data_IF_168628799323
#
_entry.id   IF_168628799323
#
_cell.length_a   1.000
_cell.length_b   1.000
_cell.length_c   1.000
_cell.angle_alpha   90.00
_cell.angle_beta   90.00
_cell.angle_gamma   90.00
#
_symmetry.space_group_name_H-M   'P 1'
#
loop_
_entity.id
_entity.type
_entity.pdbx_description
1 polymer ?
#
# COMPACT_ATOMS: atom_id res chain seq x y z
N UNK A 1 -5.27 1.17 53.25
CA UNK A 1 -4.51 1.88 52.91
C UNK A 1 -5.32 2.12 51.48
N UNK A 2 -5.61 3.13 51.21
CA UNK A 2 -5.40 3.41 49.46
C UNK A 2 -4.12 3.67 49.29
N UNK A 3 -3.83 2.76 47.93
CA UNK A 3 -3.09 2.96 46.66
C UNK A 3 -3.78 3.91 45.90
N UNK A 4 -3.16 5.13 45.58
CA UNK A 4 -3.53 5.71 44.71
C UNK A 4 -2.56 5.68 43.58
N UNK A 5 -3.03 4.99 42.32
CA UNK A 5 -1.78 4.89 41.94
C UNK A 5 -2.16 6.31 40.51
N UNK A 6 -0.70 6.63 40.17
CA UNK A 6 -0.14 7.72 39.64
C UNK A 6 -1.37 8.15 38.29
N UNK A 7 -1.43 9.31 38.10
CA UNK A 7 -2.65 9.39 37.03
C UNK A 7 -1.04 9.29 35.58
N UNK A 8 -2.19 8.77 34.53
CA UNK A 8 -1.02 8.10 33.35
C UNK A 8 -0.97 9.74 32.24
N UNK A 9 0.06 10.04 32.11
CA UNK A 9 0.53 11.20 31.50
C UNK A 9 -0.12 10.81 30.27
N UNK A 10 -0.35 12.27 29.81
CA UNK A 10 -1.25 12.42 27.94
C UNK A 10 -0.39 13.89 28.26
N UNK A 11 -0.32 14.07 26.18
CA UNK A 11 -0.04 14.82 25.57
C UNK A 11 -0.69 15.33 24.47
N UNK A 12 -1.45 16.74 23.57
CA UNK A 12 -1.87 16.56 22.44
C UNK A 12 -0.40 16.74 21.38
N UNK A 13 -1.04 15.93 20.00
CA UNK A 13 0.28 14.96 18.80
C UNK A 13 -0.81 15.74 18.00
N UNK A 14 0.45 15.95 17.23
CA UNK A 14 -0.06 16.03 15.31
C UNK A 14 1.16 15.53 14.80
N UNK A 15 -0.05 14.18 13.86
CA UNK A 15 0.92 13.38 12.73
C UNK A 15 0.59 13.95 11.20
N UNK A 16 1.77 13.85 11.03
CA UNK A 16 1.62 14.55 9.43
C UNK A 16 1.83 13.26 8.34
N UNK A 17 0.96 13.51 7.51
CA UNK A 17 0.77 12.40 6.76
C UNK A 17 0.90 13.28 5.36
N UNK A 18 2.20 12.56 4.53
CA UNK A 18 3.04 13.10 3.09
C UNK A 18 3.21 11.58 2.20
N UNK A 19 2.78 11.94 1.09
CA UNK A 19 3.84 10.77 0.33
C UNK A 19 5.58 11.07 -0.01
N UNK A 20 5.68 11.33 0.92
CA UNK A 20 7.48 11.83 0.72
C UNK A 20 7.50 13.31 -0.11
N UNK A 21 6.28 13.93 -0.73
CA UNK A 21 7.03 15.37 -1.46
C UNK A 21 5.18 16.02 -0.88
N UNK A 22 4.50 15.56 -1.09
CA UNK A 22 3.21 16.48 -0.89
C UNK A 22 2.68 15.95 0.07
N UNK A 23 1.82 16.96 0.91
CA UNK A 23 1.28 16.26 2.27
C UNK A 23 -0.54 15.33 1.40
N UNK A 24 -0.79 14.79 2.18
CA UNK A 24 -1.87 14.04 2.26
C UNK A 24 -3.46 14.18 2.75
N UNK A 25 -4.05 15.13 1.95
CA UNK A 25 -5.30 15.41 2.99
C UNK A 25 -6.00 13.91 2.93
N UNK A 26 -6.81 14.35 4.03
CA UNK A 26 -8.19 13.55 3.86
C UNK A 26 -7.68 11.74 4.44
N UNK A 27 -6.58 11.38 4.57
CA UNK A 27 -5.92 10.08 5.09
C UNK A 27 -6.69 10.29 6.93
N UNK A 28 -7.10 8.86 6.78
CA UNK A 28 -7.90 8.16 8.40
C UNK A 28 -6.63 7.87 9.14
N UNK A 29 -6.34 8.69 10.38
CA UNK A 29 -5.06 8.17 10.97
C UNK A 29 -6.01 7.45 12.47
N UNK A 30 -5.69 6.42 12.96
CA UNK A 30 -6.07 5.72 13.90
C UNK A 30 -5.07 5.46 15.21
N UNK A 31 -5.18 6.15 16.42
CA UNK A 31 -4.06 5.89 17.56
C UNK A 31 -5.05 5.45 18.81
N UNK A 32 -4.67 4.01 18.57
CA UNK A 32 -5.77 3.00 19.77
C UNK A 32 -6.91 3.12 19.40
N UNK A 33 -8.26 3.63 20.42
CA UNK A 33 -9.59 3.78 19.81
C UNK A 33 -9.78 5.15 19.30
N UNK A 34 -9.10 6.49 19.34
CA UNK A 34 -9.37 8.06 18.82
C UNK A 34 -9.00 7.67 17.15
N UNK A 35 -9.91 8.02 15.96
CA UNK A 35 -9.52 8.42 14.80
C UNK A 35 -9.75 9.35 14.16
N UNK A 36 -8.79 10.21 13.56
CA UNK A 36 -8.74 11.90 12.95
C UNK A 36 -8.65 11.48 11.56
N UNK A 37 -9.20 12.95 10.81
CA UNK A 37 -8.79 13.00 9.44
C UNK A 37 -7.72 14.09 9.29
N UNK A 38 -6.90 13.80 8.14
CA UNK A 38 -6.23 14.90 7.92
C UNK A 38 -6.76 16.00 7.15
N UNK A 39 -6.03 17.35 7.45
CA UNK A 39 -6.72 18.11 6.55
C UNK A 39 -5.82 18.62 5.79
N UNK A 40 -5.97 19.85 4.79
CA UNK A 40 -5.25 19.96 3.72
C UNK A 40 -3.93 20.34 3.48
N UNK A 41 -3.34 20.52 5.12
CA UNK A 41 -1.78 20.13 5.47
C UNK A 41 -1.66 18.96 5.40
N UNK A 42 -2.03 18.02 5.44
CA UNK A 42 -1.73 16.63 5.48
C UNK A 42 -1.61 16.26 7.32
N UNK A 43 -2.43 17.34 8.04
CA UNK A 43 -2.27 17.18 9.75
C UNK A 43 -3.57 16.73 10.22
N UNK A 44 -3.28 15.61 10.91
CA UNK A 44 -4.29 15.26 12.13
C UNK A 44 -3.76 15.48 13.85
N UNK A 45 -5.01 16.09 14.39
CA UNK A 45 -4.42 16.45 15.49
C UNK A 45 -5.08 15.25 16.71
N UNK A 46 -4.28 15.03 17.79
CA UNK A 46 -5.04 13.97 18.87
C UNK A 46 -5.02 14.99 19.76
N UNK A 47 -5.86 14.91 20.96
CA UNK A 47 -5.69 15.69 22.32
C UNK A 47 -6.29 13.87 23.37
N UNK A 48 -4.75 14.33 24.46
CA UNK A 48 -5.06 14.00 25.42
C UNK A 48 -4.59 12.06 25.03
N UNK A 49 -3.44 11.98 24.09
CA UNK A 49 -2.46 10.90 23.76
C UNK A 49 -1.78 10.39 24.80
N UNK A 50 -1.36 9.42 25.50
CA UNK A 50 -0.74 8.73 26.81
C UNK A 50 0.77 8.63 25.98
N UNK A 51 1.53 9.58 26.82
CA UNK A 51 3.26 9.36 26.85
C UNK A 51 3.67 7.84 27.18
N UNK A 52 4.31 7.63 26.04
CA UNK A 52 4.93 6.43 25.28
C UNK A 52 4.86 5.74 24.39
N UNK A 53 5.37 4.63 23.70
CA UNK A 53 4.76 4.04 22.83
C UNK A 53 3.59 3.62 22.50
N UNK A 54 2.99 3.94 20.78
CA UNK A 54 1.64 4.55 20.68
C UNK A 54 1.49 4.03 19.69
N UNK A 55 1.04 3.17 18.51
CA UNK A 55 0.76 2.35 17.60
C UNK A 55 0.05 3.45 16.53
N UNK A 56 0.31 3.73 15.60
CA UNK A 56 -0.49 4.78 14.24
C UNK A 56 -0.85 4.21 13.58
N UNK A 57 -1.84 3.91 12.98
CA UNK A 57 -2.61 3.52 11.72
C UNK A 57 -2.72 4.68 10.74
N UNK A 58 -2.17 4.22 9.19
CA UNK A 58 -3.06 5.48 8.50
C UNK A 58 -3.49 4.60 7.36
N UNK A 59 -4.47 5.07 7.16
CA UNK A 59 -5.06 4.47 5.60
C UNK A 59 -5.59 5.79 4.82
N UNK A 60 -5.27 5.18 3.81
CA UNK A 60 -6.16 6.21 2.17
C UNK A 60 -5.95 5.77 1.16
N UNK A 61 -7.35 5.71 0.55
CA UNK A 61 -7.47 5.48 -1.20
C UNK A 61 -6.05 5.80 -1.94
N UNK A 62 -5.94 4.93 -2.78
CA UNK A 62 -4.55 4.80 -3.44
C UNK A 62 -3.40 5.03 -2.78
N UNK A 63 -3.12 4.52 -1.77
CA UNK A 63 -2.09 4.45 -0.99
C UNK A 63 -1.51 3.20 -0.21
N UNK A 64 -0.39 2.45 -0.24
CA UNK A 64 -0.69 1.50 0.92
C UNK A 64 -0.62 1.97 2.37
N UNK A 65 -1.78 1.31 3.13
CA UNK A 65 -1.69 1.11 4.57
C UNK A 65 -0.82 0.79 5.53
N UNK A 66 -0.40 2.31 6.37
CA UNK A 66 0.55 2.20 6.79
C UNK A 66 0.58 2.25 8.66
N UNK A 67 1.30 1.00 9.14
CA UNK A 67 1.20 0.89 10.36
C UNK A 67 2.90 1.42 11.28
N UNK A 68 2.76 2.46 12.24
CA UNK A 68 4.01 2.80 12.90
C UNK A 68 3.89 2.70 14.26
N UNK A 69 5.26 2.64 15.37
CA UNK A 69 4.93 2.91 16.88
C UNK A 69 5.60 4.44 16.82
N UNK A 70 4.91 5.41 17.53
CA UNK A 70 5.44 6.45 18.02
C UNK A 70 5.93 6.47 18.99
N UNK A 71 6.75 7.39 19.65
CA UNK A 71 7.34 7.39 21.45
C UNK A 71 6.70 9.22 21.58
N UNK A 72 5.21 9.04 22.23
CA UNK A 72 5.17 9.99 22.53
C UNK A 72 5.83 10.82 23.87
N UNK A 73 6.43 12.16 24.01
CA UNK A 73 6.54 12.38 25.12
C UNK A 73 6.45 14.18 25.14
N UNK A 74 6.89 14.94 25.84
CA UNK A 74 6.87 16.13 26.60
C UNK A 74 6.94 17.30 25.67
N UNK A 75 8.40 16.68 24.68
CA UNK A 75 8.92 17.40 24.03
C UNK A 75 8.51 16.54 22.33
N UNK A 76 8.50 15.41 22.00
CA UNK A 76 8.13 14.78 21.12
C UNK A 76 6.59 14.78 20.77
N UNK A 77 5.88 15.95 20.23
CA UNK A 77 4.75 16.13 19.88
C UNK A 77 4.10 15.97 18.51
N UNK A 78 4.86 16.11 17.50
CA UNK A 78 4.49 16.07 16.28
C UNK A 78 5.58 14.99 15.28
N UNK A 79 4.92 14.00 14.76
CA UNK A 79 5.44 12.38 14.19
C UNK A 79 4.49 12.54 12.72
N UNK A 80 5.56 12.44 11.73
CA UNK A 80 6.14 12.23 10.15
C UNK A 80 5.68 11.06 9.83
N UNK A 81 4.02 10.45 9.20
CA UNK A 81 4.23 9.33 8.79
C UNK A 81 3.74 9.24 7.00
N UNK A 82 4.52 8.33 5.97
CA UNK A 82 4.58 8.69 4.62
C UNK A 82 4.35 7.43 3.88
N UNK A 83 3.50 7.30 3.23
CA UNK A 83 2.38 6.68 2.38
C UNK A 83 3.03 6.69 1.34
N UNK A 84 3.23 5.71 0.81
CA UNK A 84 3.72 4.72 -0.62
C UNK A 84 2.03 4.78 -1.26
N UNK A 85 2.21 5.51 -3.04
CA UNK A 85 1.49 5.48 -3.65
C UNK A 85 1.04 3.85 -3.55
N UNK A 86 -0.08 3.21 -4.54
CA UNK A 86 -0.41 2.39 -4.75
C UNK A 86 -1.36 2.19 -6.03
N UNK A 87 -1.02 1.54 -6.97
CA UNK A 87 -1.62 1.47 -8.15
C UNK A 87 -2.17 -0.07 -8.51
N UNK A 88 -2.83 -0.26 -9.73
CA UNK A 88 -3.23 -1.46 -10.52
C UNK A 88 -2.05 -1.62 -11.40
N UNK A 89 -1.71 -2.79 -11.78
CA UNK A 89 -0.94 -3.37 -12.76
C UNK A 89 -1.81 -4.24 -13.40
N UNK A 90 -1.82 -4.03 -14.89
CA UNK A 90 -2.67 -4.89 -16.40
C UNK A 90 -1.88 -5.36 -16.65
N UNK A 91 -1.92 -7.14 -16.93
CA UNK A 91 -1.39 -7.97 -17.57
C UNK A 91 -2.36 -8.23 -18.79
N UNK A 92 -2.02 -8.52 -19.89
CA UNK A 92 -2.81 -9.25 -20.88
C UNK A 92 -1.52 -9.89 -21.68
N UNK A 93 -2.05 -11.58 -21.57
CA UNK A 93 -1.32 -12.53 -22.12
C UNK A 93 -1.64 -13.07 -23.71
N UNK A 94 -1.21 -13.04 -24.45
CA UNK A 94 -1.67 -13.50 -26.36
C UNK A 94 -0.28 -14.11 -26.43
N UNK A 95 -0.56 -14.87 -27.68
CA UNK A 95 0.53 -15.87 -28.46
C UNK A 95 1.16 -15.40 -29.78
N UNK A 96 0.84 -13.77 -29.39
CA UNK A 96 1.30 -12.80 -30.98
C UNK A 96 0.35 -12.93 -31.68
N UNK A 97 -0.73 -13.23 -31.51
CA UNK A 97 -1.92 -13.20 -32.33
C UNK A 97 -3.52 -13.34 -31.57
N UNK A 98 -3.62 -14.21 -31.30
CA UNK A 98 -4.86 -14.14 -29.94
C UNK A 98 -4.81 -14.59 -28.68
N UNK A 99 -5.58 -13.57 -28.37
CA UNK A 99 -5.81 -13.62 -26.26
C UNK A 99 -5.67 -15.11 -25.99
N UNK A 100 -4.41 -15.36 -24.74
CA UNK A 100 -4.58 -17.07 -24.18
C UNK A 100 -5.68 -16.41 -23.00
N UNK A 101 -6.73 -16.94 -22.93
CA UNK A 101 -7.80 -17.64 -21.67
C UNK A 101 -7.40 -18.23 -20.62
N UNK A 102 -7.10 -18.50 -18.92
CA UNK A 102 -6.57 -19.43 -18.28
C UNK A 102 -5.29 -19.49 -17.88
N UNK A 103 -4.66 -18.34 -18.67
CA UNK A 103 -3.18 -18.18 -18.69
C UNK A 103 -3.00 -17.63 -16.91
N UNK A 104 -2.00 -18.57 -15.98
CA UNK A 104 -1.83 -18.20 -14.88
C UNK A 104 -0.55 -17.52 -14.57
N UNK A 105 -0.60 -16.26 -14.33
CA UNK A 105 0.24 -15.14 -13.55
C UNK A 105 0.44 -14.97 -12.47
N UNK A 106 1.53 -15.56 -11.92
CA UNK A 106 2.37 -15.00 -10.76
C UNK A 106 3.50 -13.99 -10.25
N UNK A 107 3.03 -13.11 -9.51
CA UNK A 107 3.95 -12.09 -8.93
C UNK A 107 3.86 -12.49 -7.38
N UNK A 108 5.42 -12.54 -7.32
CA UNK A 108 5.47 -13.00 -5.67
C UNK A 108 4.49 -13.77 -5.36
N UNK A 109 3.74 -13.85 -4.29
CA UNK A 109 2.68 -14.83 -3.83
C UNK A 109 2.04 -14.76 -4.32
N UNK A 110 1.45 -14.03 -5.37
CA UNK A 110 0.03 -13.52 -5.50
C UNK A 110 0.11 -14.51 -7.07
N UNK A 111 -1.05 -15.34 -7.04
CA UNK A 111 -1.53 -15.81 -8.41
C UNK A 111 -2.94 -15.28 -8.79
N UNK A 112 -2.66 -15.06 -10.54
CA UNK A 112 -4.15 -14.37 -11.12
C UNK A 112 -4.39 -15.50 -12.89
N UNK A 113 -5.38 -15.00 -13.26
CA UNK A 113 -5.65 -16.14 -14.06
C UNK A 113 -6.04 -15.28 -15.14
N UNK A 114 -5.95 -15.41 -16.52
CA UNK A 114 -6.49 -14.58 -17.19
C UNK A 114 -7.59 -14.74 -17.83
N UNK A 115 -8.84 -13.55 -18.09
CA UNK A 115 -9.88 -13.40 -18.97
C UNK A 115 -10.26 -14.37 -20.46
N UNK A 116 -11.37 -14.06 -20.62
CA UNK A 116 -11.34 -14.35 -22.21
C UNK A 116 -10.70 -13.62 -23.02
N UNK A 117 -10.59 -11.93 -22.94
CA UNK A 117 -9.11 -11.10 -23.50
C UNK A 117 -7.91 -10.91 -23.19
N UNK A 118 -7.50 -12.30 -22.29
CA UNK A 118 -5.98 -12.41 -21.77
C UNK A 118 -5.68 -11.96 -21.18
N UNK A 119 -6.75 -10.83 -20.23
CA UNK A 119 -6.21 -10.06 -19.32
C UNK A 119 -6.73 -10.67 -17.86
N UNK A 120 -5.54 -9.99 -16.96
CA UNK A 120 -5.25 -10.24 -15.34
C UNK A 120 -5.28 -8.64 -14.88
N UNK A 121 -5.50 -8.73 -13.49
CA UNK A 121 -5.11 -7.61 -12.93
C UNK A 121 -4.39 -8.01 -11.27
N UNK A 122 -3.55 -6.38 -10.63
CA UNK A 122 -3.36 -6.95 -9.34
C UNK A 122 -3.23 -5.74 -8.88
N UNK A 123 -3.90 -5.33 -8.14
CA UNK A 123 -4.54 -4.10 -7.03
C UNK A 123 -3.44 -4.18 -6.32
N UNK A 124 -3.45 -2.73 -5.75
CA UNK A 124 -2.39 -2.34 -4.35
C UNK A 124 -0.73 -2.29 -4.67
N UNK A 125 -0.81 -2.28 -5.61
CA UNK A 125 0.78 -2.56 -6.18
C UNK A 125 1.79 -1.10 -6.09
N UNK A 126 2.53 -1.37 -5.18
CA UNK A 126 4.05 -0.03 -4.95
C UNK A 126 4.79 0.11 -6.44
N UNK A 127 4.70 1.66 -6.64
CA UNK A 127 5.73 1.60 -8.13
C UNK A 127 6.96 0.62 -8.18
N UNK A 128 7.50 -0.40 -8.85
CA UNK A 128 8.86 -0.67 -8.52
C UNK A 128 8.92 -2.16 -9.53
N UNK A 129 9.77 -2.58 -9.61
CA UNK A 129 10.38 -4.27 -10.55
C UNK A 129 9.29 -5.13 -10.06
N UNK A 130 8.48 -5.81 -10.85
CA UNK A 130 8.19 -7.04 -10.60
C UNK A 130 8.34 -8.22 -11.16
N UNK A 131 8.86 -9.52 -10.89
CA UNK A 131 8.98 -10.41 -11.72
C UNK A 131 7.58 -11.35 -11.78
N UNK A 132 7.47 -11.24 -13.36
CA UNK A 132 6.17 -12.21 -13.24
C UNK A 132 6.40 -13.33 -14.05
N UNK A 133 5.79 -14.59 -13.68
CA UNK A 133 5.81 -15.89 -13.66
C UNK A 133 4.92 -16.08 -14.93
N UNK A 134 4.53 -15.94 -16.03
CA UNK A 134 3.86 -16.49 -16.96
C UNK A 134 3.19 -17.95 -17.53
N UNK A 135 2.44 -18.67 -17.41
CA UNK A 135 2.54 -20.18 -18.18
C UNK A 135 0.46 -20.61 -18.36
N UNK A 136 0.75 -21.16 -19.23
CA UNK A 136 -0.17 -21.61 -19.65
C UNK A 136 -0.54 -23.08 -20.73
N UNK A 137 -1.34 -24.21 -20.69
CA UNK A 137 -1.56 -25.58 -21.31
C UNK A 137 -0.67 -25.03 -22.57
N UNK A 138 -0.21 -25.76 -23.31
CA UNK A 138 0.12 -26.07 -25.11
C UNK A 138 1.32 -25.21 -24.96
N UNK A 139 2.13 -24.35 -24.00
CA UNK A 139 2.67 -23.07 -24.22
C UNK A 139 4.10 -22.75 -23.30
N UNK A 140 5.22 -22.47 -23.53
CA UNK A 140 6.42 -22.47 -22.84
C UNK A 140 6.30 -21.21 -21.66
N UNK A 141 6.64 -21.64 -20.09
CA UNK A 141 6.26 -20.51 -19.46
C UNK A 141 7.50 -19.81 -19.34
N UNK A 142 7.24 -18.69 -19.01
CA UNK A 142 7.75 -16.81 -19.86
C UNK A 142 7.89 -16.24 -17.91
N UNK A 143 9.09 -15.59 -17.82
CA UNK A 143 8.84 -14.58 -16.36
C UNK A 143 9.92 -13.82 -17.58
N UNK A 144 8.83 -12.77 -17.06
CA UNK A 144 9.04 -11.01 -17.36
C UNK A 144 9.37 -10.25 -16.28
N UNK A 145 10.33 -9.08 -16.30
CA UNK A 145 10.35 -8.36 -15.10
C UNK A 145 9.29 -6.80 -15.93
N UNK A 146 8.74 -6.85 -14.87
CA UNK A 146 7.72 -5.47 -15.32
C UNK A 146 8.00 -4.66 -14.75
N UNK A 147 9.06 -3.32 -15.66
CA UNK A 147 9.21 -1.98 -14.61
C UNK A 147 7.69 -1.46 -14.78
N UNK A 148 6.90 -1.70 -13.28
CA UNK A 148 6.01 -0.65 -12.68
C UNK A 148 5.85 0.74 -12.83
N UNK A 149 5.40 1.35 -13.22
CA UNK A 149 5.52 3.22 -13.23
C UNK A 149 4.17 3.50 -13.00
N UNK A 150 4.09 5.08 -12.55
CA UNK A 150 2.94 5.64 -12.95
C UNK A 150 2.74 6.09 -14.46
N UNK A 151 3.07 5.86 -14.98
CA UNK A 151 3.44 6.03 -16.52
C UNK A 151 3.42 4.69 -17.88
N UNK A 152 3.51 3.42 -16.48
CA UNK A 152 3.61 2.47 -17.06
C UNK A 152 2.79 1.38 -16.12
N UNK A 153 1.96 1.09 -16.76
CA UNK A 153 0.36 0.31 -15.96
C UNK A 153 0.16 -1.11 -16.57
N UNK A 154 0.86 -0.75 -17.73
CA UNK A 154 0.01 -2.39 -18.46
C UNK A 154 1.21 -3.15 -18.78
N UNK A 155 0.93 -4.17 -19.70
CA UNK A 155 2.00 -4.75 -19.78
C UNK A 155 1.25 -6.13 -20.95
N UNK A 156 1.88 -6.18 -22.06
CA UNK A 156 1.41 -7.12 -22.74
C UNK A 156 2.63 -8.55 -22.77
N UNK A 157 2.40 -9.63 -22.66
CA UNK A 157 3.00 -10.71 -22.75
C UNK A 157 2.73 -12.00 -23.52
N UNK A 158 3.80 -11.94 -24.79
CA UNK A 158 3.00 -13.22 -25.67
C UNK A 158 4.35 -14.16 -25.51
N UNK A 159 3.24 -15.54 -24.85
CA UNK A 159 3.83 -16.73 -24.74
C UNK A 159 3.86 -17.51 -26.56
N UNK A 160 5.29 -18.76 -26.33
CA UNK A 160 5.55 -19.03 -27.29
C UNK A 160 4.66 -20.38 -27.39
N UNK A 161 4.58 -21.34 -28.42
CA UNK A 161 4.06 -22.93 -28.48
C UNK A 161 5.22 -23.49 -27.96
N UNK A 162 4.58 -24.47 -27.07
CA UNK A 162 5.85 -25.84 -26.76
C UNK A 162 6.28 -26.47 -27.63
#
# INVERSE_FOLDING_TARGET
MLITLPKPKIANITVNVSDGTDPISGATVTIGDDEETTDSDGEASFESVYIGANTVTVTKTGYADKTATINVDDSHTSFDIELEVVDTITITVDDGTDAIEGASVVIGETTKTTDSSGECTFTNMTYDDYSASISAEGYTTKTETLQFRSNHKSFTISLEQA
#
